data_IF_588354105448
#
_entry.id   IF_588354105448
#
_cell.length_a   1.000
_cell.length_b   1.000
_cell.length_c   1.000
_cell.angle_alpha   90.00
_cell.angle_beta   90.00
_cell.angle_gamma   90.00
#
_symmetry.space_group_name_H-M   'P 1'
#
loop_
_entity.id
_entity.type
_entity.pdbx_description
1 polymer ?
#
# COMPACT_ATOMS: atom_id res chain seq x y z
N UNK A 1 2.15 21.15 28.35
CA UNK A 1 1.87 19.49 28.50
C UNK A 1 1.28 19.87 26.74
N UNK A 2 1.89 18.69 26.66
CA UNK A 2 1.82 18.23 25.51
C UNK A 2 0.39 18.56 25.12
N UNK A 3 0.21 18.77 23.59
CA UNK A 3 -1.10 19.00 23.00
C UNK A 3 -1.61 18.77 22.07
N UNK A 4 -0.62 18.28 21.24
CA UNK A 4 -0.62 17.78 19.40
C UNK A 4 -0.29 16.49 19.52
N UNK A 5 -0.71 15.73 18.19
CA UNK A 5 -0.11 14.75 17.65
C UNK A 5 0.02 15.23 16.23
N UNK A 6 0.80 15.04 15.61
CA UNK A 6 1.63 14.77 13.97
C UNK A 6 1.87 13.59 13.85
N UNK A 7 0.84 13.51 12.32
CA UNK A 7 0.97 12.47 11.72
C UNK A 7 1.29 13.02 10.57
N UNK A 8 1.87 11.57 9.26
CA UNK A 8 2.02 12.10 7.89
C UNK A 8 1.92 10.42 7.20
N UNK A 9 1.51 10.87 6.01
CA UNK A 9 0.77 9.79 4.91
C UNK A 9 1.83 10.20 3.66
N UNK A 10 2.97 9.52 3.78
CA UNK A 10 3.92 9.64 2.34
C UNK A 10 3.31 8.68 1.48
N UNK A 11 2.16 9.03 0.98
CA UNK A 11 2.01 8.39 -0.50
C UNK A 11 2.45 8.58 -1.75
N UNK A 12 1.70 7.97 -2.70
CA UNK A 12 2.31 7.75 -4.12
C UNK A 12 2.74 9.55 -4.82
N UNK A 13 2.12 10.20 -4.65
CA UNK A 13 2.31 11.44 -5.39
C UNK A 13 1.98 12.59 -4.34
N UNK A 14 2.00 12.55 -3.33
CA UNK A 14 2.01 13.21 -1.90
C UNK A 14 2.41 13.40 -0.54
N UNK A 15 2.84 13.73 -0.08
CA UNK A 15 2.62 13.28 1.86
C UNK A 15 1.53 14.58 2.32
N UNK A 16 0.57 13.69 2.93
CA UNK A 16 -0.40 14.04 3.54
C UNK A 16 0.12 14.55 5.48
N UNK A 17 0.16 15.68 5.66
CA UNK A 17 0.32 16.31 7.24
C UNK A 17 -1.15 16.09 7.80
N UNK A 18 -1.16 15.82 8.93
CA UNK A 18 -2.64 16.05 9.70
C UNK A 18 -2.36 15.91 11.23
N UNK A 19 -2.70 17.13 11.60
CA UNK A 19 -2.12 17.71 12.95
C UNK A 19 -3.75 17.15 14.15
N UNK A 20 -3.68 16.52 15.14
CA UNK A 20 -4.57 16.53 16.11
C UNK A 20 -4.21 16.85 17.75
N UNK A 21 -5.31 17.45 17.94
CA UNK A 21 -5.21 17.50 19.53
C UNK A 21 -5.07 15.94 19.84
N UNK A 22 -4.53 16.39 21.43
CA UNK A 22 -4.87 14.32 22.07
C UNK A 22 -5.70 13.94 22.65
N UNK A 23 -7.22 14.73 22.24
CA UNK A 23 -8.02 14.30 22.12
C UNK A 23 -8.81 13.40 20.93
N UNK A 24 -8.00 13.99 19.83
CA UNK A 24 -8.50 13.02 18.57
C UNK A 24 -9.09 13.86 17.74
N UNK A 25 -9.27 15.20 18.14
CA UNK A 25 -9.90 16.66 17.08
C UNK A 25 -9.00 17.09 16.30
N UNK A 26 -9.37 16.81 14.72
CA UNK A 26 -8.76 17.31 13.78
C UNK A 26 -8.64 18.71 13.88
N UNK A 27 -6.87 19.07 13.92
CA UNK A 27 -7.25 20.59 14.21
C UNK A 27 -7.18 21.19 12.46
N UNK A 28 -6.02 20.59 11.66
CA UNK A 28 -5.14 21.05 10.41
C UNK A 28 -4.91 19.78 9.38
N UNK A 29 -4.74 19.90 8.54
CA UNK A 29 -4.36 19.38 7.36
C UNK A 29 -3.62 20.16 6.38
N UNK A 30 -2.28 19.70 5.86
CA UNK A 30 -1.25 20.12 4.55
C UNK A 30 -1.27 18.67 3.58
N UNK A 31 -1.15 19.10 2.32
CA UNK A 31 -0.33 18.16 1.37
C UNK A 31 0.58 19.38 0.57
N UNK A 32 1.43 18.43 0.34
CA UNK A 32 2.93 18.50 -0.20
C UNK A 32 2.91 17.47 -1.16
N UNK A 33 2.63 18.08 -3.26
CA UNK A 33 2.86 16.79 -3.88
C UNK A 33 4.15 16.48 -3.90
N UNK A 34 4.86 15.81 -4.79
CA UNK A 34 6.18 15.42 -4.87
C UNK A 34 5.98 14.37 -6.17
N UNK A 35 6.80 14.49 -7.35
CA UNK A 35 6.96 13.96 -8.71
C UNK A 35 7.10 12.25 -8.91
N UNK A 36 6.91 12.04 -9.49
CA UNK A 36 7.09 10.62 -9.86
C UNK A 36 7.79 10.27 -11.09
N UNK A 37 9.03 9.79 -11.22
CA UNK A 37 9.63 9.74 -12.07
C UNK A 37 9.43 8.15 -13.08
N UNK A 38 8.69 8.58 -14.09
CA UNK A 38 8.56 7.44 -15.20
C UNK A 38 9.81 6.89 -16.21
N UNK A 39 10.03 6.05 -16.67
CA UNK A 39 11.10 5.61 -17.90
C UNK A 39 10.20 4.12 -18.05
N UNK A 40 11.10 3.90 -19.44
CA UNK A 40 10.71 2.64 -20.22
C UNK A 40 9.27 2.49 -20.62
N UNK A 41 8.78 3.64 -20.81
CA UNK A 41 7.05 3.34 -21.52
C UNK A 41 6.24 2.75 -19.98
N UNK A 42 6.84 3.14 -18.70
CA UNK A 42 6.07 3.71 -17.97
C UNK A 42 6.51 1.98 -16.95
N UNK A 43 7.38 1.08 -17.11
CA UNK A 43 7.74 -0.03 -16.84
C UNK A 43 8.58 0.71 -14.92
N UNK A 44 9.53 1.69 -15.51
CA UNK A 44 9.97 2.06 -14.29
C UNK A 44 9.67 3.41 -13.66
N UNK A 45 9.32 3.39 -12.25
CA UNK A 45 8.71 4.32 -11.48
C UNK A 45 9.49 4.29 -10.41
N UNK A 46 9.91 5.94 -9.79
CA UNK A 46 11.16 6.00 -9.30
C UNK A 46 10.72 7.10 -8.36
N UNK A 47 11.56 7.72 -7.43
CA UNK A 47 10.82 8.94 -6.27
C UNK A 47 12.55 9.69 -5.71
N UNK A 48 12.58 10.73 -5.69
CA UNK A 48 13.86 10.72 -4.63
C UNK A 48 13.72 11.28 -3.54
N UNK A 49 14.00 10.32 -2.57
CA UNK A 49 13.78 10.23 -0.81
C UNK A 49 13.98 11.95 -0.57
N UNK A 50 14.85 12.62 -0.93
CA UNK A 50 15.16 14.16 -0.72
C UNK A 50 13.90 15.26 -1.10
N UNK A 51 12.79 14.63 -2.29
CA UNK A 51 11.45 15.31 -2.24
C UNK A 51 10.25 15.25 -1.03
N UNK A 52 10.75 13.73 -0.77
CA UNK A 52 9.53 13.55 0.53
C UNK A 52 9.99 14.15 2.08
N UNK A 53 11.22 14.30 2.40
CA UNK A 53 11.70 15.03 2.99
C UNK A 53 11.54 16.23 3.34
N UNK A 54 11.73 17.25 1.98
CA UNK A 54 10.85 18.41 1.77
C UNK A 54 9.59 18.69 1.83
N UNK A 55 8.73 17.61 1.05
CA UNK A 55 7.71 17.68 1.47
C UNK A 55 6.67 17.63 3.05
N UNK A 56 7.36 16.63 3.75
CA UNK A 56 7.35 16.31 5.01
C UNK A 56 8.09 17.64 5.81
N UNK A 57 8.96 18.19 5.50
CA UNK A 57 9.13 19.63 6.38
C UNK A 57 8.45 20.50 6.42
N UNK A 58 8.18 20.74 4.37
CA UNK A 58 7.13 21.85 4.44
C UNK A 58 5.59 21.97 5.16
N UNK A 59 5.39 20.61 5.13
CA UNK A 59 3.80 20.48 5.53
C UNK A 59 4.07 20.77 7.15
N UNK A 60 5.11 20.42 8.15
CA UNK A 60 5.58 20.85 9.45
C UNK A 60 5.37 22.58 9.60
N UNK A 61 6.01 22.77 8.89
CA UNK A 61 6.17 24.53 8.99
C UNK A 61 4.90 24.99 8.83
N UNK A 62 3.92 24.51 7.58
CA UNK A 62 2.51 24.83 7.79
C UNK A 62 1.90 24.62 8.79
N UNK A 63 1.52 23.34 9.27
CA UNK A 63 0.69 23.34 10.25
C UNK A 63 1.18 23.56 11.66
N UNK A 64 2.58 24.13 11.53
CA UNK A 64 2.88 24.86 13.16
C UNK A 64 3.32 26.14 13.14
N UNK A 65 2.80 26.56 12.12
CA UNK A 65 3.32 27.91 12.09
C UNK A 65 2.98 29.38 13.07
N UNK A 66 1.80 29.13 13.37
CA UNK A 66 0.91 29.39 14.62
C UNK A 66 0.49 28.95 15.41
N UNK A 67 2.04 27.62 15.83
CA UNK A 67 1.41 26.68 17.39
C UNK A 67 3.04 27.01 17.67
N UNK A 68 2.63 26.41 18.65
CA UNK A 68 4.01 26.11 19.71
C UNK A 68 4.45 24.69 19.15
N UNK A 69 5.85 24.32 18.77
CA UNK A 69 6.59 23.09 18.66
C UNK A 69 6.74 22.53 19.52
N UNK A 70 6.60 23.11 20.96
CA UNK A 70 6.87 22.35 22.07
C UNK A 70 5.79 21.51 22.70
N UNK A 71 4.66 21.93 22.05
CA UNK A 71 3.12 21.39 22.54
C UNK A 71 3.22 19.64 21.74
N UNK A 72 3.54 19.60 20.49
CA UNK A 72 3.90 18.46 19.74
C UNK A 72 4.32 17.14 20.91
N UNK A 73 3.32 16.41 21.13
CA UNK A 73 3.70 14.95 21.83
C UNK A 73 4.55 14.23 21.27
N UNK A 74 3.96 13.74 19.65
CA UNK A 74 4.58 13.09 19.00
C UNK A 74 4.80 13.07 17.46
N UNK A 75 5.12 12.76 16.94
CA UNK A 75 4.97 12.02 15.25
C UNK A 75 5.47 10.57 15.19
N UNK A 76 4.58 10.56 13.79
CA UNK A 76 4.02 9.05 13.56
C UNK A 76 3.58 9.21 11.62
N UNK A 77 4.79 8.41 11.48
CA UNK A 77 4.88 8.40 9.61
C UNK A 77 3.65 7.10 9.10
N UNK A 78 2.78 7.24 8.57
CA UNK A 78 2.60 6.19 7.34
C UNK A 78 3.31 6.41 6.02
N UNK A 79 3.13 5.18 4.99
CA UNK A 79 3.47 5.47 3.93
C UNK A 79 2.73 4.53 2.81
N UNK A 80 3.77 4.32 1.50
CA UNK A 80 3.44 3.76 0.36
C UNK A 80 4.40 2.59 0.76
N UNK A 81 4.25 1.47 0.32
CA UNK A 81 4.65 -0.28 0.39
C UNK A 81 5.49 -0.54 -0.32
N UNK A 82 6.22 -1.80 -0.03
CA UNK A 82 6.67 -2.14 -1.36
C UNK A 82 8.28 -1.49 -2.27
N UNK A 83 8.41 -0.45 -1.49
CA UNK A 83 9.54 0.39 -1.83
C UNK A 83 11.19 -0.53 -1.70
N UNK A 84 11.68 0.07 -2.63
CA UNK A 84 13.54 -0.50 -2.32
C UNK A 84 14.67 1.02 -2.53
N UNK A 85 14.77 1.48 -1.16
CA UNK A 85 15.93 2.25 -1.03
C UNK A 85 16.57 2.03 -0.39
N UNK A 86 17.92 1.60 -1.27
CA UNK A 86 19.37 1.41 -0.78
C UNK A 86 19.84 2.72 -0.04
N UNK A 87 20.16 2.52 1.07
CA UNK A 87 20.78 3.72 1.41
C UNK A 87 22.38 3.22 2.13
N UNK A 88 23.41 4.28 2.75
CA UNK A 88 24.73 4.33 3.19
C UNK A 88 24.34 4.09 4.60
N UNK A 89 25.46 3.91 5.30
CA UNK A 89 25.75 4.07 7.02
C UNK A 89 24.98 5.68 7.32
N UNK A 90 25.69 6.16 6.70
CA UNK A 90 25.03 7.72 7.28
C UNK A 90 23.53 7.94 6.82
N UNK A 91 22.55 7.16 6.18
CA UNK A 91 21.80 7.19 5.80
C UNK A 91 21.43 8.26 4.48
N UNK A 92 22.33 8.33 3.69
CA UNK A 92 22.07 8.69 2.26
C UNK A 92 21.88 8.02 1.00
N UNK A 93 20.52 8.16 0.46
CA UNK A 93 20.17 7.44 -0.40
C UNK A 93 21.20 7.70 -1.67
N UNK A 94 21.57 5.66 -1.81
CA UNK A 94 22.41 5.20 -3.18
C UNK A 94 21.93 5.79 -4.58
N UNK A 95 20.56 6.07 -4.53
CA UNK A 95 20.07 6.19 -5.81
C UNK A 95 18.47 6.70 -5.43
N UNK A 96 17.99 7.17 -6.54
CA UNK A 96 16.36 7.18 -6.45
C UNK A 96 15.44 5.87 -6.11
N UNK A 97 14.56 5.74 -4.96
CA UNK A 97 13.88 4.73 -4.45
C UNK A 97 13.39 4.59 -6.02
N UNK A 98 12.91 2.25 -6.05
CA UNK A 98 12.18 2.18 -7.10
C UNK A 98 11.00 1.85 -6.22
N UNK A 99 9.88 2.69 -6.40
CA UNK A 99 8.71 2.57 -5.53
C UNK A 99 7.69 1.38 -6.08
N UNK A 100 6.44 0.68 -5.41
CA UNK A 100 5.77 -0.02 -5.80
C UNK A 100 4.89 -0.24 -6.97
N UNK A 101 5.31 1.03 -7.57
CA UNK A 101 4.86 1.03 -9.41
C UNK A 101 5.98 0.13 -10.14
N UNK A 102 6.78 0.45 -9.80
CA UNK A 102 8.00 0.46 -10.52
C UNK A 102 8.05 -1.52 -10.58
N UNK A 103 8.11 -2.17 -12.01
CA UNK A 103 7.37 -3.77 -12.35
C UNK A 103 9.05 -3.96 -13.51
N UNK A 104 10.10 -3.36 -13.02
CA UNK A 104 11.28 -3.79 -13.74
C UNK A 104 11.89 -4.97 -13.38
N UNK A 105 11.82 -5.74 -11.99
CA UNK A 105 12.62 -6.64 -11.20
C UNK A 105 11.20 -8.11 -12.08
N UNK A 106 10.92 -8.18 -13.70
CA UNK A 106 10.29 -9.19 -13.29
C UNK A 106 10.70 -10.39 -13.57
N UNK A 107 11.83 -10.27 -14.39
CA UNK A 107 12.88 -11.42 -14.55
C UNK A 107 13.57 -11.30 -13.19
N UNK A 108 13.88 -11.33 -11.98
CA UNK A 108 14.41 -11.93 -10.61
C UNK A 108 13.20 -11.97 -9.79
N UNK A 109 12.11 -11.67 -10.40
CA UNK A 109 11.02 -12.29 -9.76
C UNK A 109 10.76 -13.87 -9.86
N UNK A 110 10.67 -14.17 -11.07
CA UNK A 110 10.38 -15.41 -11.92
C UNK A 110 11.87 -16.41 -11.28
N UNK A 111 13.08 -15.75 -11.19
CA UNK A 111 13.86 -16.46 -10.42
C UNK A 111 13.95 -16.59 -8.85
N UNK A 112 13.46 -15.87 -8.41
CA UNK A 112 13.08 -16.33 -6.92
C UNK A 112 12.25 -16.95 -6.61
N UNK A 113 10.95 -17.48 -7.53
CA UNK A 113 9.79 -18.07 -7.48
C UNK A 113 10.61 -19.24 -8.14
N UNK A 114 11.42 -19.74 -9.27
CA UNK A 114 12.09 -20.79 -9.67
C UNK A 114 12.96 -21.33 -8.37
N UNK A 115 13.54 -20.87 -7.78
CA UNK A 115 14.02 -21.20 -6.41
C UNK A 115 13.26 -21.68 -5.45
N UNK A 116 12.37 -21.07 -4.78
CA UNK A 116 11.79 -20.83 -3.67
C UNK A 116 10.51 -22.05 -3.62
N UNK A 117 9.94 -21.70 -4.99
CA UNK A 117 8.49 -22.75 -5.69
C UNK A 117 7.07 -21.36 -5.05
N UNK A 118 6.32 -21.68 -5.80
CA UNK A 118 5.26 -20.49 -5.96
C UNK A 118 4.30 -20.98 -4.49
N UNK A 119 4.28 -22.05 -3.80
CA UNK A 119 3.53 -22.50 -2.97
C UNK A 119 4.57 -22.16 -1.44
N UNK A 120 5.90 -22.57 -1.25
CA UNK A 120 6.53 -22.30 -0.58
C UNK A 120 6.22 -21.00 -0.22
N UNK A 121 6.61 -20.22 -1.43
CA UNK A 121 6.84 -18.61 -1.37
C UNK A 121 5.85 -17.91 -0.68
N UNK A 122 4.33 -18.42 -0.89
CA UNK A 122 3.64 -18.18 -0.72
C UNK A 122 2.46 -18.52 0.63
N UNK A 123 3.26 -19.43 0.95
CA UNK A 123 3.12 -20.14 2.84
C UNK A 123 3.65 -19.72 3.61
N UNK A 124 5.58 -18.62 3.02
CA UNK A 124 5.86 -17.81 4.19
C UNK A 124 5.74 -16.34 4.09
N UNK A 125 5.31 -16.11 2.85
CA UNK A 125 4.68 -14.36 2.37
C UNK A 125 2.67 -14.02 3.08
N UNK A 126 2.45 -15.05 2.90
CA UNK A 126 1.05 -14.95 2.67
C UNK A 126 0.77 -14.17 1.28
N UNK A 127 1.40 -13.63 -0.05
CA UNK A 127 1.17 -13.26 -1.05
C UNK A 127 1.99 -14.16 -2.10
N UNK A 128 1.48 -14.24 -3.38
CA UNK A 128 1.71 -14.39 -4.88
C UNK A 128 3.26 -13.58 -5.29
N UNK A 129 4.16 -14.57 -5.78
CA UNK A 129 5.28 -13.83 -6.23
C UNK A 129 4.91 -12.63 -7.09
N UNK A 130 5.35 -11.54 -6.99
CA UNK A 130 5.35 -9.80 -8.00
C UNK A 130 6.76 -9.18 -8.06
N UNK A 131 6.75 -8.72 -9.21
CA UNK A 131 8.42 -8.08 -9.94
C UNK A 131 7.64 -6.57 -8.78
N UNK A 132 6.40 -6.82 -8.53
CA UNK A 132 6.47 -4.68 -8.00
C UNK A 132 6.61 -4.48 -5.85
N UNK A 133 7.15 -6.02 -5.80
CA UNK A 133 7.63 -5.90 -4.18
C UNK A 133 9.60 -5.71 -3.97
N UNK A 134 9.42 -5.50 -2.83
CA UNK A 134 10.65 -5.59 -2.49
C UNK A 134 12.09 -6.05 -3.15
N UNK A 135 11.64 -7.39 -2.47
CA UNK A 135 12.74 -8.97 -2.94
C UNK A 135 13.14 -8.86 -4.05
N UNK A 136 12.47 -8.90 -5.59
CA UNK A 136 12.89 -8.67 -6.43
C UNK A 136 13.57 -7.69 -7.53
N UNK A 137 13.43 -6.31 -6.07
CA UNK A 137 13.67 -5.33 -6.55
C UNK A 137 15.18 -5.48 -6.09
N UNK A 138 15.52 -5.93 -4.84
CA UNK A 138 17.05 -5.80 -4.51
C UNK A 138 17.92 -6.69 -5.40
N UNK A 139 17.24 -7.85 -5.30
CA UNK A 139 17.80 -8.96 -6.76
C UNK A 139 18.48 -8.37 -7.70
N UNK A 140 17.36 -7.33 -8.65
CA UNK A 140 17.72 -6.48 -9.74
C UNK A 140 18.74 -5.62 -9.30
N UNK A 141 18.80 -4.97 -8.29
CA UNK A 141 20.08 -3.88 -8.23
C UNK A 141 21.67 -5.13 -7.96
N UNK A 142 21.55 -5.68 -7.23
CA UNK A 142 22.40 -7.15 -6.78
C UNK A 142 23.07 -7.41 -8.39
N UNK A 143 22.22 -7.32 -9.47
CA UNK A 143 22.76 -8.17 -10.84
C UNK A 143 22.88 -7.26 -11.73
N UNK A 144 22.34 -5.93 -11.89
CA UNK A 144 22.49 -4.66 -12.65
C UNK A 144 22.75 -3.40 -11.89
N UNK A 145 23.02 -2.90 -11.02
CA UNK A 145 23.61 -2.48 -10.29
C UNK A 145 24.34 -2.43 -8.59
N UNK A 146 25.55 -3.49 -9.34
CA UNK A 146 25.81 -4.18 -8.19
C UNK A 146 26.92 -3.52 -7.05
N UNK A 147 27.55 -2.17 -7.63
CA UNK A 147 28.04 -1.24 -6.89
C UNK A 147 26.83 -0.52 -5.93
N UNK A 148 26.17 -0.14 -6.32
CA UNK A 148 24.54 0.26 -5.24
C UNK A 148 24.85 -0.84 -4.28
N UNK A 149 24.39 -1.98 -4.89
CA UNK A 149 24.12 -2.98 -4.00
C UNK A 149 25.30 -3.26 -2.91
N UNK A 150 26.17 -3.23 -3.37
CA UNK A 150 27.42 -3.60 -2.42
C UNK A 150 27.58 -2.51 -0.88
N UNK A 151 27.51 -1.11 -2.19
CA UNK A 151 27.48 -0.21 -1.20
C UNK A 151 26.70 0.19 0.20
N UNK A 152 25.21 -0.44 -0.15
CA UNK A 152 24.06 -0.62 0.47
C UNK A 152 24.21 -0.73 2.00
N UNK A 153 24.19 0.01 3.02
CA UNK A 153 24.10 0.05 4.81
C UNK A 153 22.80 -0.88 4.74
N UNK A 154 21.53 -0.44 4.27
CA UNK A 154 20.22 -1.32 4.49
C UNK A 154 18.92 -0.97 3.14
N UNK A 155 18.46 -1.27 3.46
CA UNK A 155 17.53 -1.25 1.87
C UNK A 155 16.20 -1.09 3.12
N UNK A 156 15.59 -0.04 2.63
CA UNK A 156 14.69 0.77 3.68
C UNK A 156 13.00 1.15 2.77
N UNK A 157 12.02 1.28 3.69
CA UNK A 157 10.68 2.31 2.74
C UNK A 157 10.74 3.44 3.22
N UNK A 158 9.87 4.16 2.48
CA UNK A 158 9.80 5.30 2.18
C UNK A 158 9.64 6.05 3.63
N UNK A 159 8.83 5.89 4.12
CA UNK A 159 8.50 6.09 5.81
C UNK A 159 9.54 5.73 6.76
N UNK A 160 10.21 4.68 6.55
CA UNK A 160 11.53 4.48 7.54
C UNK A 160 12.56 5.46 6.88
N UNK A 161 12.83 6.18 5.65
CA UNK A 161 13.31 6.94 5.77
C UNK A 161 13.37 8.33 6.63
N UNK A 162 12.31 8.54 6.30
CA UNK A 162 11.78 10.34 7.01
C UNK A 162 12.02 9.76 8.71
N UNK A 163 11.88 8.41 9.18
CA UNK A 163 12.33 8.08 10.65
C UNK A 163 13.58 8.10 10.16
N UNK A 164 14.68 7.43 9.97
CA UNK A 164 15.88 7.27 9.93
C UNK A 164 16.16 9.16 10.02
N UNK A 165 15.76 9.67 9.60
CA UNK A 165 16.42 11.00 8.58
C UNK A 165 15.57 11.72 10.08
N UNK A 166 14.77 11.90 11.40
CA UNK A 166 14.13 11.96 12.48
C UNK A 166 15.45 11.48 13.50
N UNK A 167 15.51 10.44 13.75
CA UNK A 167 16.06 9.59 14.65
C UNK A 167 17.72 9.09 14.72
N UNK A 168 18.13 9.05 13.11
CA UNK A 168 19.16 8.26 12.98
C UNK A 168 19.37 6.74 13.56
N UNK A 169 17.95 5.89 13.30
CA UNK A 169 18.07 4.78 13.77
C UNK A 169 17.33 3.78 12.62
N UNK A 170 17.54 2.69 12.38
CA UNK A 170 17.19 2.33 11.05
C UNK A 170 16.03 0.77 11.61
N UNK A 171 14.84 1.53 11.72
CA UNK A 171 13.66 0.39 12.10
C UNK A 171 12.61 0.38 10.83
N UNK A 172 11.80 -0.34 10.58
CA UNK A 172 11.02 -0.93 10.03
C UNK A 172 9.94 -1.31 10.79
N UNK A 173 8.44 -1.11 10.09
CA UNK A 173 7.38 -1.95 10.85
C UNK A 173 6.89 -3.49 10.57
N UNK A 174 5.91 -4.43 11.12
CA UNK A 174 6.18 -5.55 11.03
C UNK A 174 5.08 -6.16 9.87
N UNK A 175 4.36 -4.52 9.24
CA UNK A 175 3.36 -4.74 8.19
C UNK A 175 4.26 -4.39 7.13
N UNK A 176 5.15 -3.41 6.91
CA UNK A 176 5.87 -3.21 6.06
C UNK A 176 6.49 -4.11 5.52
N UNK A 177 7.42 -4.79 6.72
CA UNK A 177 8.19 -5.65 6.41
C UNK A 177 7.68 -7.26 6.11
N UNK A 178 6.55 -7.41 6.14
CA UNK A 178 5.55 -8.78 5.33
C UNK A 178 5.23 -8.71 4.12
N UNK A 179 5.18 -7.20 3.96
CA UNK A 179 5.21 -6.84 2.31
C UNK A 179 6.54 -6.18 1.48
N UNK A 180 7.66 -6.74 2.10
CA UNK A 180 8.91 -6.63 1.13
C UNK A 180 9.04 -8.01 0.61
N UNK A 181 8.22 -9.12 0.49
CA UNK A 181 8.40 -10.46 0.25
C UNK A 181 9.97 -11.00 0.60
N UNK A 182 10.61 -10.42 1.66
CA UNK A 182 11.63 -11.19 2.82
C UNK A 182 11.48 -11.43 3.84
N UNK A 183 10.08 -11.01 4.34
CA UNK A 183 9.57 -11.53 5.87
C UNK A 183 8.67 -12.80 6.21
N UNK A 184 8.71 -13.29 6.71
CA UNK A 184 7.92 -14.47 7.13
C UNK A 184 6.78 -13.97 8.06
N UNK A 185 5.30 -14.00 7.45
CA UNK A 185 4.82 -13.11 8.30
C UNK A 185 4.19 -14.13 9.53
N UNK A 186 4.42 -15.41 9.68
CA UNK A 186 3.89 -16.57 10.40
C UNK A 186 5.34 -16.47 11.90
N UNK A 187 6.00 -16.35 11.50
CA UNK A 187 7.41 -16.60 12.43
C UNK A 187 7.88 -15.21 13.20
N UNK A 188 6.93 -14.12 12.60
CA UNK A 188 7.97 -12.70 12.25
C UNK A 188 9.34 -12.08 12.41
N UNK A 189 9.88 -12.94 11.30
CA UNK A 189 10.86 -12.92 11.20
C UNK A 189 11.33 -13.11 9.57
N UNK A 190 12.79 -12.10 9.48
CA UNK A 190 13.10 -12.32 8.17
C UNK A 190 13.19 -14.04 7.62
N UNK A 191 12.99 -13.83 6.58
CA UNK A 191 13.01 -15.41 5.80
C UNK A 191 14.25 -15.51 5.00
N UNK A 192 14.96 -16.70 6.25
CA UNK A 192 16.51 -16.85 5.63
C UNK A 192 16.47 -17.89 4.09
N UNK A 193 15.41 -18.39 4.12
CA UNK A 193 15.14 -19.21 2.58
C UNK A 193 15.12 -18.17 1.46
N UNK A 194 14.15 -16.85 1.82
CA UNK A 194 14.13 -16.21 0.92
C UNK A 194 15.47 -14.96 0.67
N UNK A 195 15.83 -14.98 1.60
CA UNK A 195 17.25 -14.18 1.79
C UNK A 195 18.04 -14.43 1.10
N UNK A 196 17.94 -16.06 1.33
CA UNK A 196 18.80 -16.98 0.37
C UNK A 196 18.74 -16.69 -1.14
N UNK A 197 17.81 -17.31 -1.17
CA UNK A 197 17.29 -17.46 -2.96
C UNK A 197 17.68 -15.58 -3.65
N UNK A 198 17.33 -14.94 -2.50
CA UNK A 198 18.00 -13.39 -3.34
C UNK A 198 19.30 -12.99 -3.23
N UNK A 199 20.20 -13.64 -2.31
CA UNK A 199 21.82 -13.83 -1.86
C UNK A 199 21.58 -12.38 -1.12
N UNK A 200 20.86 -12.08 -0.27
CA UNK A 200 20.69 -10.93 0.69
C UNK A 200 21.33 -11.35 1.97
N UNK A 201 21.86 -10.73 2.54
CA UNK A 201 22.36 -10.73 3.86
C UNK A 201 21.63 -10.00 5.08
N UNK A 202 21.20 -10.88 5.87
CA UNK A 202 19.55 -9.97 6.88
C UNK A 202 20.44 -8.84 7.52
N UNK A 203 21.77 -8.55 7.61
CA UNK A 203 22.20 -7.36 8.41
C UNK A 203 21.98 -5.87 7.52
N UNK A 204 21.84 -6.64 6.07
CA UNK A 204 21.21 -5.23 5.10
C UNK A 204 19.70 -4.86 5.35
N UNK A 205 19.22 -5.05 5.96
CA UNK A 205 17.41 -5.45 6.58
C UNK A 205 17.49 -4.06 7.62
N UNK A 206 16.67 -3.38 8.21
CA UNK A 206 16.32 -2.25 9.39
C UNK A 206 15.80 -3.37 10.37
N UNK A 207 15.38 -3.75 11.62
CA UNK A 207 15.28 -3.74 12.62
C UNK A 207 14.05 -3.74 12.50
N UNK A 208 13.03 -4.63 12.47
CA UNK A 208 11.52 -4.91 12.80
C UNK A 208 10.99 -4.58 13.80
N UNK A 209 10.34 -3.49 14.07
CA UNK A 209 9.15 -3.81 15.66
C UNK A 209 7.56 -3.18 14.67
N UNK A 210 7.11 -3.04 16.18
CA UNK A 210 5.43 -3.20 15.54
C UNK A 210 5.13 -1.33 16.14
N UNK A 211 3.92 -1.40 14.86
CA UNK A 211 3.45 0.67 15.00
C UNK A 211 2.83 0.82 16.15
N UNK A 212 3.54 1.46 15.92
CA UNK A 212 3.25 2.30 17.66
C UNK A 212 4.35 2.55 19.00
N UNK A 213 5.26 1.76 18.05
CA UNK A 213 6.58 1.19 19.47
C UNK A 213 7.43 2.44 19.33
N UNK A 214 7.77 3.46 20.50
CA UNK A 214 9.04 4.84 20.06
C UNK A 214 10.14 3.97 19.74
N UNK A 215 10.32 4.42 18.26
CA UNK A 215 11.68 4.40 17.76
C UNK A 215 12.85 5.16 18.36
N UNK A 216 12.55 6.39 18.85
CA UNK A 216 13.56 7.22 19.31
C UNK A 216 12.43 8.80 18.91
N UNK A 217 14.09 10.13 19.13
CA UNK A 217 13.79 11.24 19.44
C UNK A 217 13.94 12.03 18.31
N UNK A 218 13.51 13.35 18.06
CA UNK A 218 13.85 14.08 16.72
C UNK A 218 15.27 14.45 17.26
N UNK A 219 16.53 14.35 16.19
CA UNK A 219 18.03 15.08 16.61
C UNK A 219 17.83 16.50 16.68
N UNK A 220 18.75 17.20 17.42
CA UNK A 220 19.28 18.32 17.06
C UNK A 220 19.48 18.92 15.72
N UNK A 221 19.98 18.13 14.88
CA UNK A 221 20.42 18.21 13.72
C UNK A 221 19.67 18.43 12.62
N UNK A 222 18.35 17.77 13.04
CA UNK A 222 17.52 18.10 11.88
C UNK A 222 16.23 18.52 12.32
N UNK A 223 15.85 19.29 13.68
CA UNK A 223 14.83 20.11 14.49
C UNK A 223 14.58 21.19 13.97
N UNK A 224 15.48 21.97 13.49
CA UNK A 224 15.32 23.65 12.51
C UNK A 224 14.61 22.85 11.29
N UNK A 225 15.30 22.37 10.25
CA UNK A 225 14.98 21.77 9.28
C UNK A 225 13.46 21.67 9.05
N UNK A 226 13.41 20.67 10.27
CA UNK A 226 11.63 20.20 10.03
C UNK A 226 10.78 20.55 10.64
N UNK A 227 10.97 21.78 11.68
CA UNK A 227 10.69 22.39 12.42
C UNK A 227 9.49 21.69 13.07
N UNK A 228 10.65 21.00 14.15
CA UNK A 228 9.88 20.29 14.98
C UNK A 228 11.43 20.81 16.45
N UNK A 229 10.63 20.44 17.80
CA UNK A 229 11.78 20.48 18.46
C UNK A 229 12.66 19.44 19.10
N UNK A 230 13.85 19.30 19.11
CA UNK A 230 14.85 18.56 19.38
C UNK A 230 14.08 17.65 21.20
N UNK A 231 14.20 16.17 20.22
CA UNK A 231 13.51 15.15 21.93
C UNK A 231 12.09 15.02 21.47
N UNK A 232 11.36 15.90 20.55
CA UNK A 232 10.27 15.19 20.08
C UNK A 232 10.32 13.87 19.99
N UNK A 233 8.80 12.93 20.21
CA UNK A 233 8.72 11.61 20.55
C UNK A 233 8.76 11.25 18.64
N UNK A 234 9.63 10.41 18.95
CA UNK A 234 8.94 9.44 17.03
C UNK A 234 8.09 8.06 16.87
N UNK A 235 7.14 7.59 16.84
CA UNK A 235 7.00 6.71 17.20
C UNK A 235 6.56 6.56 15.67
N UNK A 236 7.06 4.73 15.75
CA UNK A 236 6.89 3.74 14.33
C UNK A 236 5.10 3.89 13.88
N UNK A 237 5.11 4.18 12.49
CA UNK A 237 3.77 4.36 11.76
C UNK A 237 3.81 2.77 11.22
N UNK A 238 2.82 2.44 10.01
CA UNK A 238 2.43 1.46 9.20
C UNK A 238 2.53 2.17 8.18
N UNK A 239 2.33 0.65 6.96
CA UNK A 239 2.34 0.69 5.77
C UNK A 239 0.66 1.51 5.68
N UNK A 240 0.89 2.06 4.52
CA UNK A 240 -0.53 2.83 4.30
C UNK A 240 -1.95 2.56 4.33
N UNK A 241 -1.68 0.56 3.52
CA UNK A 241 -2.86 -0.03 3.71
C UNK A 241 -3.09 -0.38 4.97
N UNK A 242 -2.34 -0.54 6.09
CA UNK A 242 -3.09 -1.09 7.42
C UNK A 242 -3.02 0.55 7.93
N UNK A 243 -2.68 1.44 8.10
CA UNK A 243 -2.86 2.78 8.59
C UNK A 243 -4.22 2.94 8.18
N UNK A 244 -4.54 2.88 6.63
CA UNK A 244 -6.01 2.84 6.55
C UNK A 244 -7.09 1.95 6.80
N UNK A 245 -7.01 1.09 7.37
CA UNK A 245 -7.93 -0.02 8.13
C UNK A 245 -8.00 0.59 9.52
N UNK A 246 -6.77 0.78 10.28
CA UNK A 246 -6.76 1.02 11.91
C UNK A 246 -7.61 2.50 11.57
N UNK A 247 -7.39 3.39 10.40
CA UNK A 247 -8.32 4.60 10.46
C UNK A 247 -9.85 4.06 9.96
N UNK A 248 -10.05 3.07 9.73
CA UNK A 248 -11.32 2.31 9.26
C UNK A 248 -12.04 1.75 10.32
N UNK A 249 -11.33 1.94 11.48
CA UNK A 249 -12.06 0.58 12.80
C UNK A 249 -11.43 -0.54 12.62
N UNK A 250 -10.84 -1.25 11.76
CA UNK A 250 -10.70 -2.51 11.55
C UNK A 250 -9.40 -3.28 12.58
N UNK A 251 -10.09 -3.93 12.89
CA UNK A 251 -8.55 -4.40 14.07
C UNK A 251 -9.31 -5.72 14.55
N UNK A 252 -10.39 -5.54 14.83
CA UNK A 252 -10.64 -7.22 15.58
C UNK A 252 -11.45 -8.36 14.17
N UNK A 253 -11.44 -9.67 14.46
CA UNK A 253 -11.88 -10.34 13.97
C UNK A 253 -13.27 -10.09 13.47
N UNK A 254 -13.52 -10.77 12.22
CA UNK A 254 -14.52 -10.46 11.95
C UNK A 254 -14.97 -8.87 10.71
N UNK A 255 -14.16 -7.85 11.03
CA UNK A 255 -13.94 -6.96 11.19
C UNK A 255 -13.84 -6.07 9.13
N UNK A 256 -14.64 -5.69 8.72
CA UNK A 256 -13.92 -5.68 6.90
C UNK A 256 -13.85 -4.63 6.48
N UNK A 257 -13.64 -3.87 5.61
CA UNK A 257 -13.81 -3.07 4.84
C UNK A 257 -13.68 -2.86 3.40
N UNK A 258 -14.34 -2.32 2.64
CA UNK A 258 -14.48 -2.25 1.02
C UNK A 258 -13.65 -0.80 0.69
N UNK A 259 -12.91 -0.71 -0.24
CA UNK A 259 -12.20 0.51 -0.40
C UNK A 259 -12.26 0.77 -2.06
N UNK A 260 -13.61 1.61 -2.27
CA UNK A 260 -13.54 1.97 -4.29
C UNK A 260 -12.66 3.03 -4.87
N UNK A 261 -12.00 2.59 -5.17
CA UNK A 261 -11.11 3.44 -5.76
C UNK A 261 -11.17 3.17 -7.10
N UNK A 262 -10.04 3.65 -8.14
CA UNK A 262 -9.31 3.14 -9.51
C UNK A 262 -9.61 1.23 -9.91
N UNK A 263 -8.62 1.16 -8.85
CA UNK A 263 -8.86 -0.74 -8.19
C UNK A 263 -9.95 -0.77 -7.19
N UNK A 264 -10.52 -1.90 -6.82
CA UNK A 264 -10.91 -1.87 -5.69
C UNK A 264 -10.80 -3.00 -5.05
N UNK A 265 -10.53 -3.02 -3.24
CA UNK A 265 -10.19 -4.40 -2.73
C UNK A 265 -11.52 -4.30 -1.42
N UNK A 266 -11.02 -5.50 -1.12
CA UNK A 266 -11.90 -5.70 0.31
C UNK A 266 -10.74 -6.54 1.24
N UNK A 267 -10.88 -6.06 2.38
CA UNK A 267 -9.68 -6.71 3.60
C UNK A 267 -10.71 -7.02 4.41
N UNK A 268 -10.13 -8.46 5.12
CA UNK A 268 -10.81 -8.19 6.76
C UNK A 268 -9.64 -8.74 7.65
N UNK A 269 -9.43 -8.41 9.22
CA UNK A 269 -8.90 -8.92 10.58
C UNK A 269 -9.67 -10.35 10.77
N UNK A 270 -8.52 -10.81 11.04
CA UNK A 270 -8.56 -12.61 10.97
C UNK A 270 -7.14 -13.13 12.13
N UNK A 271 -7.65 -13.92 13.41
CA UNK A 271 -7.23 -14.38 14.27
C UNK A 271 -6.37 -15.69 13.57
N UNK A 272 -6.86 -15.84 12.37
CA UNK A 272 -6.11 -16.86 11.78
C UNK A 272 -5.55 -17.10 10.90
N UNK A 273 -4.06 -18.00 11.07
CA UNK A 273 -3.10 -18.53 9.91
C UNK A 273 -3.21 -19.05 8.92
N UNK A 274 -4.58 -19.48 8.78
CA UNK A 274 -5.10 -20.84 7.41
C UNK A 274 -4.82 -19.88 6.40
N UNK A 275 -4.37 -20.63 5.34
CA UNK A 275 -3.64 -19.92 3.90
C UNK A 275 -4.05 -21.14 3.22
N UNK A 276 -4.43 -20.47 1.65
CA UNK A 276 -4.95 -21.23 0.63
C UNK A 276 -4.04 -20.94 -0.34
N UNK A 277 -3.10 -21.18 -1.17
CA UNK A 277 -2.29 -20.40 -2.35
C UNK A 277 -2.83 -20.56 -3.39
N UNK A 278 -4.10 -21.14 -3.38
CA UNK A 278 -4.61 -20.98 -4.40
C UNK A 278 -6.27 -20.28 -4.29
N UNK A 279 -6.59 -19.77 -3.36
CA UNK A 279 -7.08 -19.35 -3.07
C UNK A 279 -7.10 -17.60 -4.06
N UNK A 280 -6.63 -17.45 -4.03
CA UNK A 280 -6.25 -16.04 -5.29
C UNK A 280 -6.59 -14.68 -4.17
N UNK A 281 -6.51 -15.05 -2.51
CA UNK A 281 -6.29 -14.09 -2.02
C UNK A 281 -4.99 -13.49 -1.25
N UNK A 282 -4.40 -12.85 -0.90
CA UNK A 282 -3.62 -12.06 -0.26
C UNK A 282 -3.81 -12.52 1.72
N UNK A 283 -2.60 -12.47 2.35
CA UNK A 283 -2.56 -12.46 3.66
C UNK A 283 -1.36 -11.57 3.99
N UNK A 284 -1.77 -10.77 5.00
CA UNK A 284 -0.75 -9.83 5.97
C UNK A 284 -0.58 -9.56 7.19
N UNK A 285 -0.01 -9.28 7.80
CA UNK A 285 0.43 -8.99 8.96
C UNK A 285 -0.56 -8.09 9.54
N UNK A 286 -1.44 -7.93 10.36
CA UNK A 286 -2.55 -6.59 10.95
C UNK A 286 -1.57 -5.73 12.03
N UNK A 287 -1.74 -4.87 12.45
CA UNK A 287 -1.31 -3.73 13.53
C UNK A 287 -1.66 -4.33 14.86
N UNK A 288 -2.07 -4.87 15.10
CA UNK A 288 -2.50 -5.93 15.93
C UNK A 288 -1.51 -7.37 16.21
N UNK A 289 -0.62 -7.03 17.25
CA UNK A 289 -0.13 -8.44 17.29
C UNK A 289 -0.90 -9.81 17.58
N UNK A 290 -0.86 -11.03 16.90
CA UNK A 290 -1.41 -12.59 16.63
C UNK A 290 -2.71 -12.11 15.59
N UNK A 291 -2.41 -11.14 15.16
CA UNK A 291 -3.70 -11.05 13.31
C UNK A 291 -3.33 -10.71 12.39
N UNK A 292 -3.68 -10.96 11.61
CA UNK A 292 -3.86 -11.04 9.87
C UNK A 292 -5.10 -10.37 9.51
N UNK A 293 -4.63 -10.05 8.51
CA UNK A 293 -5.62 -9.78 7.25
C UNK A 293 -5.49 -10.49 6.26
N UNK A 294 -6.50 -10.42 5.95
CA UNK A 294 -6.83 -11.38 4.10
C UNK A 294 -7.69 -10.22 3.52
N UNK A 295 -7.37 -10.56 2.01
CA UNK A 295 -8.03 -9.81 1.40
C UNK A 295 -8.06 -9.99 -0.32
N UNK A 296 -8.52 -9.51 -0.85
CA UNK A 296 -8.52 -9.50 -2.79
C UNK A 296 -8.43 -8.02 -3.16
N UNK A 297 -7.54 -7.72 -4.05
CA UNK A 297 -7.81 -6.76 -4.98
C UNK A 297 -8.22 -6.97 -6.19
N UNK A 298 -9.64 -6.33 -6.92
CA UNK A 298 -9.94 -6.32 -8.25
C UNK A 298 -9.40 -5.05 -8.77
N UNK A 299 -8.97 -5.21 -10.18
CA UNK A 299 -8.00 -4.62 -10.90
C UNK A 299 -8.71 -3.64 -11.14
N UNK A 300 -10.15 -3.30 -11.88
CA UNK A 300 -10.36 -2.65 -12.44
C UNK A 300 -12.15 -2.41 -11.34
N UNK A 301 -11.99 -1.56 -10.44
CA UNK A 301 -13.08 -1.24 -9.05
C UNK A 301 -14.05 -0.06 -10.13
N UNK A 302 -13.70 1.25 -9.59
CA UNK A 302 -14.24 2.48 -10.07
C UNK A 302 -13.57 3.08 -11.57
N UNK A 303 -12.53 2.15 -11.72
CA UNK A 303 -11.77 2.58 -13.36
C UNK A 303 -12.86 1.62 -14.48
N UNK A 304 -13.93 0.66 -14.01
CA UNK A 304 -15.29 0.40 -14.93
C UNK A 304 -16.25 1.20 -14.95
N UNK A 305 -16.38 2.24 -13.91
CA UNK A 305 -17.73 3.20 -14.30
C UNK A 305 -16.68 4.56 -14.45
N UNK A 306 -15.09 4.73 -14.51
CA UNK A 306 -14.88 5.70 -14.99
C UNK A 306 -15.20 5.74 -16.89
N UNK A 307 -14.64 4.58 -17.54
CA UNK A 307 -14.20 4.09 -18.25
C UNK A 307 -15.45 3.88 -18.92
N UNK A 308 -16.77 3.42 -18.58
CA UNK A 308 -17.97 3.57 -19.37
C UNK A 308 -18.39 4.81 -19.03
N UNK A 309 -18.45 6.10 -18.21
CA UNK A 309 -18.99 7.25 -18.87
C UNK A 309 -18.17 7.87 -19.87
N UNK A 310 -16.43 7.86 -19.68
CA UNK A 310 -15.81 8.25 -20.58
C UNK A 310 -15.80 7.89 -21.83
N UNK A 311 -16.23 6.51 -22.10
CA UNK A 311 -16.07 6.08 -23.27
C UNK A 311 -17.78 5.35 -24.32
N UNK A 312 -18.92 5.45 -23.60
CA UNK A 312 -19.59 4.90 -24.07
C UNK A 312 -21.21 6.03 -23.62
N UNK A 313 -20.67 7.06 -23.25
CA UNK A 313 -21.40 8.60 -22.44
C UNK A 313 -21.23 9.34 -23.30
N UNK A 314 -21.91 9.56 -24.45
CA UNK A 314 -21.69 10.59 -25.32
C UNK A 314 -21.45 12.16 -24.59
N UNK A 315 -22.48 12.04 -23.95
CA UNK A 315 -23.26 13.34 -23.22
C UNK A 315 -22.39 13.87 -21.82
N UNK A 316 -21.17 12.78 -21.28
CA UNK A 316 -20.28 12.88 -20.48
C UNK A 316 -20.96 13.40 -19.11
N UNK A 317 -21.91 12.21 -18.72
CA UNK A 317 -22.75 13.20 -17.44
C UNK A 317 -22.24 12.68 -15.99
N UNK A 318 -22.17 13.52 -15.20
CA UNK A 318 -22.49 13.69 -14.34
C UNK A 318 -22.44 12.58 -13.36
N UNK A 319 -21.88 12.38 -12.05
CA UNK A 319 -21.95 10.63 -11.21
C UNK A 319 -23.90 10.91 -10.76
N UNK A 320 -24.02 12.50 -10.21
CA UNK A 320 -25.58 12.77 -9.84
C UNK A 320 -26.05 12.07 -10.82
N UNK A 321 -26.03 12.72 -12.11
CA UNK A 321 -27.13 12.48 -13.10
C UNK A 321 -27.07 10.56 -13.50
N UNK A 322 -25.86 10.19 -13.56
CA UNK A 322 -25.80 8.56 -13.44
C UNK A 322 -26.79 7.76 -12.59
N UNK A 323 -25.81 8.47 -11.31
CA UNK A 323 -27.11 7.85 -10.56
C UNK A 323 -28.57 7.40 -10.48
N UNK A 324 -29.08 8.96 -10.90
CA UNK A 324 -30.56 9.26 -10.74
C UNK A 324 -31.10 8.18 -12.22
N UNK A 325 -30.06 8.13 -13.17
CA UNK A 325 -30.52 6.41 -14.37
C UNK A 325 -30.88 5.05 -13.34
N UNK A 326 -28.88 4.79 -12.97
CA UNK A 326 -29.37 3.54 -12.49
C UNK A 326 -30.34 3.25 -11.57
N UNK A 327 -30.70 4.31 -10.72
CA UNK A 327 -32.28 4.38 -9.51
C UNK A 327 -33.30 3.86 -10.09
N UNK A 328 -33.33 4.87 -11.61
CA UNK A 328 -34.53 4.38 -12.12
C UNK A 328 -34.87 2.82 -12.83
N UNK A 329 -33.48 1.40 -12.99
CA UNK A 329 -33.59 0.54 -13.44
C UNK A 329 -33.78 -0.56 -12.32
N UNK A 330 -34.81 -1.64 -11.73
CA UNK A 330 -34.29 -2.57 -10.76
C UNK A 330 -33.23 -3.17 -10.58
N UNK A 331 -32.51 -3.92 -9.64
CA UNK A 331 -31.49 -4.46 -9.12
C UNK A 331 -31.73 -5.70 -9.98
N UNK A 332 -30.69 -5.91 -10.48
CA UNK A 332 -29.90 -7.26 -11.45
C UNK A 332 -30.04 -6.93 -13.04
N UNK A 333 -30.45 -5.21 -13.06
CA UNK A 333 -30.16 -4.34 -14.65
C UNK A 333 -31.31 -5.48 -15.90
N UNK A 334 -32.17 -6.22 -15.12
CA UNK A 334 -33.04 -6.74 -16.40
C UNK A 334 -32.57 -7.95 -16.76
N UNK A 335 -31.24 -8.61 -16.36
CA UNK A 335 -31.09 -9.77 -16.09
C UNK A 335 -29.40 -9.50 -16.92
N UNK A 336 -29.04 -8.04 -17.00
CA UNK A 336 -27.83 -7.97 -18.17
C UNK A 336 -26.85 -7.72 -16.79
N UNK A 337 -25.76 -8.47 -17.12
CA UNK A 337 -24.69 -8.22 -16.25
C UNK A 337 -22.98 -7.84 -17.43
N UNK A 338 -22.08 -7.16 -16.35
CA UNK A 338 -20.93 -6.72 -16.40
C UNK A 338 -19.79 -7.45 -15.43
N UNK A 339 -18.65 -7.87 -16.97
CA UNK A 339 -17.42 -8.56 -16.24
C UNK A 339 -16.33 -7.07 -15.98
N UNK A 340 -15.70 -6.97 -14.87
CA UNK A 340 -15.04 -5.48 -14.65
C UNK A 340 -13.64 -5.75 -15.52
N UNK A 341 -13.36 -6.71 -15.90
CA UNK A 341 -11.92 -7.38 -16.52
C UNK A 341 -10.66 -6.56 -17.63
N UNK A 342 -11.42 -5.09 -18.07
CA UNK A 342 -11.17 -4.44 -18.56
C UNK A 342 -9.62 -4.42 -18.89
N UNK A 343 -8.91 -4.76 -17.39
CA UNK A 343 -7.26 -4.70 -17.56
C UNK A 343 -6.90 -5.79 -17.00
N UNK A 344 -7.41 -7.15 -17.39
CA UNK A 344 -7.70 -8.26 -16.61
C UNK A 344 -7.86 -8.27 -15.41
N UNK A 345 -7.38 -9.29 -14.52
CA UNK A 345 -7.97 -9.23 -13.16
C UNK A 345 -6.84 -10.22 -12.39
N UNK A 346 -6.60 -9.41 -10.98
CA UNK A 346 -6.20 -10.05 -9.88
C UNK A 346 -6.68 -11.00 -8.90
N UNK A 347 -7.12 -10.80 -8.47
CA UNK A 347 -8.00 -11.70 -7.23
C UNK A 347 -9.99 -11.72 -7.50
N UNK A 348 -9.75 -13.05 -7.56
CA UNK A 348 -9.30 -14.83 -7.01
C UNK A 348 -8.55 -14.86 -8.41
N UNK A 349 -8.19 -14.30 -9.45
CA UNK A 349 -7.97 -15.59 -10.97
C UNK A 349 -6.99 -15.27 -11.09
N UNK A 350 -6.14 -13.61 -11.12
CA UNK A 350 -4.64 -13.54 -11.82
C UNK A 350 -4.57 -13.84 -13.24
N UNK A 351 -5.75 -13.34 -13.57
CA UNK A 351 -5.72 -13.44 -15.00
C UNK A 351 -5.64 -12.22 -16.00
N UNK A 352 -4.47 -11.91 -16.58
CA UNK A 352 -4.00 -10.60 -17.35
C UNK A 352 -4.65 -10.40 -18.43
N UNK A 353 -4.90 -11.90 -19.34
CA UNK A 353 -5.45 -12.13 -20.45
C UNK A 353 -7.02 -11.98 -20.38
N UNK A 354 -7.80 -11.95 -19.32
CA UNK A 354 -8.95 -11.55 -19.23
C UNK A 354 -9.72 -10.08 -20.15
N UNK A 355 -11.02 -10.20 -20.48
CA UNK A 355 -11.16 -9.12 -21.03
C UNK A 355 -13.11 -8.63 -20.43
N UNK A 356 -13.11 -7.63 -20.13
CA UNK A 356 -14.51 -6.69 -20.08
C UNK A 356 -15.80 -7.19 -20.86
N UNK A 357 -16.69 -7.83 -20.38
CA UNK A 357 -17.79 -7.87 -21.22
C UNK A 357 -18.80 -7.35 -20.93
N UNK A 358 -20.11 -6.92 -21.67
CA UNK A 358 -21.55 -7.32 -21.38
C UNK A 358 -22.47 -8.39 -21.96
N UNK A 359 -23.00 -9.31 -20.91
CA UNK A 359 -23.70 -10.17 -21.42
C UNK A 359 -25.31 -9.76 -20.64
N UNK A 360 -26.02 -10.91 -21.45
CA UNK A 360 -27.07 -10.52 -21.84
C UNK A 360 -28.20 -9.85 -22.07
N UNK A 361 -27.58 -8.98 -23.47
CA UNK A 361 -27.91 -7.54 -23.89
C UNK A 361 -29.29 -8.20 -24.48
N UNK A 362 -30.67 -7.28 -24.34
CA UNK A 362 -32.13 -7.20 -25.03
C UNK A 362 -32.18 -6.09 -25.68
N UNK A 363 -33.17 -6.23 -26.46
CA UNK A 363 -33.68 -5.00 -27.65
C UNK A 363 -34.07 -4.18 -26.41
N UNK A 364 -34.85 -4.25 -25.33
CA UNK A 364 -35.33 -3.61 -24.36
C UNK A 364 -34.00 -2.86 -23.07
N UNK A 365 -33.32 -2.92 -23.43
CA UNK A 365 -32.01 -2.70 -22.61
C UNK A 365 -31.91 -1.39 -22.91
N UNK A 366 -31.73 -0.11 -22.23
CA UNK A 366 -31.43 0.72 -22.36
C UNK A 366 -29.88 1.24 -21.77
N UNK A 367 -29.10 2.90 -21.59
CA UNK A 367 -28.09 3.13 -21.28
C UNK A 367 -27.98 3.24 -19.50
N UNK A 368 -29.54 3.14 -19.39
CA UNK A 368 -30.07 2.95 -17.47
C UNK A 368 -29.09 1.70 -17.10
N UNK A 369 -30.09 0.15 -17.73
CA UNK A 369 -29.78 -0.73 -17.28
C UNK A 369 -28.22 -0.96 -18.00
N UNK A 370 -27.36 -0.98 -18.66
CA UNK A 370 -25.68 -0.85 -18.77
C UNK A 370 -25.25 -0.09 -17.62
N UNK A 371 -25.78 1.28 -17.45
CA UNK A 371 -24.98 1.74 -16.25
C UNK A 371 -25.13 1.16 -14.91
N UNK A 372 -26.34 0.16 -14.70
CA UNK A 372 -26.95 -0.07 -13.74
C UNK A 372 -25.47 -0.98 -13.29
N UNK A 373 -25.74 -2.23 -14.53
CA UNK A 373 -24.91 -3.24 -14.59
C UNK A 373 -23.40 -3.10 -14.33
N UNK A 374 -22.57 -1.88 -14.69
CA UNK A 374 -21.57 -1.53 -14.21
C UNK A 374 -20.96 -1.93 -13.15
N UNK A 375 -22.04 -0.94 -12.28
CA UNK A 375 -21.57 -0.51 -10.62
C UNK A 375 -22.29 -2.12 -10.08
N UNK A 376 -23.01 -3.07 -10.81
CA UNK A 376 -23.65 -4.32 -9.85
C UNK A 376 -22.33 -5.37 -10.61
N UNK A 377 -21.32 -5.36 -11.15
CA UNK A 377 -20.51 -6.25 -11.75
C UNK A 377 -19.28 -6.18 -11.13
N UNK A 378 -18.85 -4.50 -10.56
CA UNK A 378 -18.10 -4.22 -9.65
C UNK A 378 -18.17 -5.04 -8.41
N UNK A 379 -19.67 -4.98 -7.91
CA UNK A 379 -20.49 -5.05 -6.51
C UNK A 379 -20.13 -6.77 -6.46
N UNK A 380 -20.52 -7.36 -7.55
CA UNK A 380 -20.51 -8.91 -7.49
C UNK A 380 -19.25 -9.70 -7.33
N UNK A 381 -18.16 -8.68 -8.02
CA UNK A 381 -16.74 -9.18 -8.53
C UNK A 381 -16.13 -9.34 -6.57
N UNK A 382 -16.96 -8.33 -5.97
CA UNK A 382 -16.01 -7.69 -4.68
C UNK A 382 -16.56 -9.52 -3.65
N UNK A 383 -17.81 -9.19 -4.30
CA UNK A 383 -18.98 -10.20 -3.05
C UNK A 383 -17.75 -11.62 -3.39
N UNK A 384 -17.45 -11.97 -5.02
CA UNK A 384 -16.73 -13.51 -5.31
C UNK A 384 -15.53 -13.42 -4.17
N UNK A 385 -15.27 -12.13 -4.17
CA UNK A 385 -13.47 -11.99 -3.17
C UNK A 385 -14.06 -12.47 -1.62
N UNK A 386 -14.81 -11.52 -1.40
CA UNK A 386 -15.81 -12.10 0.22
C UNK A 386 -16.36 -14.11 0.55
N UNK A 387 -17.14 -14.28 -0.63
CA UNK A 387 -17.20 -15.81 -0.51
C UNK A 387 -15.63 -16.63 -0.42
N UNK A 388 -14.83 -15.62 -0.81
CA UNK A 388 -13.61 -16.93 -0.91
C UNK A 388 -12.92 -16.51 0.39
N UNK A 389 -12.57 -15.59 0.87
CA UNK A 389 -12.80 -15.50 2.56
C UNK A 389 -13.39 -15.93 3.36
N UNK A 390 -14.49 -15.34 3.22
CA UNK A 390 -15.55 -16.80 4.47
C UNK A 390 -15.13 -18.13 4.35
N UNK A 391 -14.90 -18.88 2.89
CA UNK A 391 -14.76 -20.43 3.15
C UNK A 391 -13.35 -20.37 3.70
N UNK A 392 -12.42 -19.93 3.95
CA UNK A 392 -11.05 -19.88 4.75
C UNK A 392 -11.37 -19.11 6.11
N UNK A 393 -12.25 -18.88 6.38
CA UNK A 393 -12.85 -18.39 7.83
C UNK A 393 -11.71 -17.43 7.93
N UNK A 394 -12.03 -16.20 7.35
CA UNK A 394 -11.03 -15.64 7.50
C UNK A 394 -11.31 -14.19 7.81
N UNK A 395 -13.12 -13.94 7.81
CA UNK A 395 -14.03 -13.40 7.77
C UNK A 395 -14.79 -13.35 9.10
#
# INVERSE_FOLDING_TARGET
MAKYLLTHDLGTSSDKATLYAANGELLAHSEQSYPVYYAEGGIFAEQDAVDWWNAFCNNNRILLKDRNPGEVAAVAISGQMMACLPVNKQGIPLRRCMIWADGRAGKENERIESVVGKDRFYSITGNAPSANYTAPKVLYLKEHEPAVFEAAYKFIQPKDYINLRLTGSFFTDASDAGHTHLYNIFSGQWSDEILQAVGLAQNKLPEVVWAGTPIGNVLDSVAEECALLPGTLVVQGAGDGRAAMLGAGILEKGEAYVCLGTSSWLSAATDKANMDAHSGLYKGLSLRKGYYINGGTMQAGGLSYDWYIKNLCCDNPSYAEMEKQITSVSPGADGMLYMPYILGERAPYFDTGAKGAFLGLKATHTRAHMSRSVMEGVALHLAIILNRMEKLDAV
#
